data_IF_319756501653
#
_entry.id   IF_319756501653
#
_cell.length_a   1.000
_cell.length_b   1.000
_cell.length_c   1.000
_cell.angle_alpha   90.00
_cell.angle_beta   90.00
_cell.angle_gamma   90.00
#
_symmetry.space_group_name_H-M   'P 1'
#
loop_
_entity.id
_entity.type
_entity.pdbx_description
1 polymer ?
2 non-polymer ?
3 non-polymer ?
4 water ?
#
# COMPACT_ATOMS: atom_id res chain seq x y z
N UNK A 1 -21.63 13.57 0.82
CA UNK A 1 -20.49 12.99 0.11
C UNK A 1 -20.91 12.18 -1.08
N UNK A 2 -19.93 11.67 -1.84
CA UNK A 2 -20.23 10.90 -3.04
C UNK A 2 -20.55 9.44 -2.80
N UNK A 3 -20.07 8.89 -1.69
CA UNK A 3 -20.21 7.47 -1.43
C UNK A 3 -19.23 6.62 -2.25
N UNK A 4 -18.27 7.27 -2.94
CA UNK A 4 -17.27 6.56 -3.74
C UNK A 4 -16.45 5.66 -2.82
N UNK A 5 -16.14 4.46 -3.29
CA UNK A 5 -15.43 3.52 -2.46
C UNK A 5 -13.98 3.93 -2.22
N UNK A 6 -13.67 4.27 -0.95
CA UNK A 6 -12.32 4.68 -0.58
C UNK A 6 -11.78 3.82 0.57
N UNK A 7 -10.49 3.95 0.86
CA UNK A 7 -9.83 3.21 1.91
C UNK A 7 -9.30 4.18 2.90
N UNK A 8 -9.72 4.02 4.15
CA UNK A 8 -9.25 4.87 5.25
C UNK A 8 -8.26 4.12 6.13
N UNK A 9 -7.34 4.84 6.78
CA UNK A 9 -6.46 4.29 7.81
C UNK A 9 -7.36 3.75 8.95
N UNK A 10 -7.26 2.46 9.25
CA UNK A 10 -8.10 1.86 10.27
C UNK A 10 -7.89 2.51 11.63
N UNK A 11 -6.65 2.95 11.93
CA UNK A 11 -6.32 3.55 13.22
C UNK A 11 -6.80 4.99 13.44
N UNK A 12 -6.86 5.83 12.39
CA UNK A 12 -7.22 7.25 12.58
C UNK A 12 -8.27 7.79 11.61
N UNK A 13 -8.67 7.01 10.62
CA UNK A 13 -9.66 7.45 9.65
C UNK A 13 -9.18 8.28 8.47
N UNK A 14 -7.87 8.62 8.44
CA UNK A 14 -7.38 9.41 7.28
C UNK A 14 -7.65 8.70 5.91
N UNK A 15 -8.13 9.42 4.87
CA UNK A 15 -8.34 8.81 3.56
C UNK A 15 -6.96 8.54 2.96
N UNK A 16 -6.73 7.28 2.53
CA UNK A 16 -5.42 6.90 1.99
C UNK A 16 -5.54 6.58 0.48
N UNK A 17 -6.56 5.81 0.04
CA UNK A 17 -6.64 5.51 -1.39
C UNK A 17 -8.06 5.28 -1.85
N UNK A 18 -8.23 4.95 -3.13
CA UNK A 18 -9.55 4.73 -3.69
C UNK A 18 -9.59 3.42 -4.42
N UNK A 19 -10.77 2.78 -4.47
CA UNK A 19 -10.92 1.56 -5.23
C UNK A 19 -10.62 1.85 -6.73
N UNK A 20 -10.92 3.07 -7.21
CA UNK A 20 -10.59 3.43 -8.62
C UNK A 20 -9.08 3.28 -8.91
N UNK A 21 -8.22 3.38 -7.89
CA UNK A 21 -6.77 3.37 -8.02
C UNK A 21 -6.12 2.00 -7.78
N UNK A 22 -6.93 0.94 -7.63
CA UNK A 22 -6.34 -0.41 -7.53
C UNK A 22 -5.54 -0.70 -8.81
N UNK A 23 -4.42 -1.38 -8.65
CA UNK A 23 -3.50 -1.61 -9.75
C UNK A 23 -3.23 -3.12 -9.79
N UNK A 24 -3.57 -3.77 -10.90
CA UNK A 24 -3.33 -5.22 -10.97
C UNK A 24 -1.91 -5.60 -11.32
N UNK A 25 -0.95 -5.49 -10.38
CA UNK A 25 0.44 -5.86 -10.63
C UNK A 25 0.53 -7.36 -10.95
N UNK A 26 1.07 -7.68 -12.12
CA UNK A 26 1.14 -9.08 -12.55
C UNK A 26 -0.19 -9.73 -12.84
N UNK A 27 -1.26 -8.95 -12.90
CA UNK A 27 -2.59 -9.45 -13.20
C UNK A 27 -3.58 -9.39 -12.06
N UNK A 28 -3.11 -9.03 -10.84
CA UNK A 28 -4.01 -8.99 -9.71
C UNK A 28 -3.61 -7.89 -8.76
N UNK A 29 -4.62 -7.18 -8.23
CA UNK A 29 -4.25 -6.16 -7.24
C UNK A 29 -3.87 -6.81 -5.88
N UNK A 30 -4.36 -8.01 -5.59
CA UNK A 30 -4.12 -8.66 -4.32
C UNK A 30 -2.99 -9.65 -4.46
N UNK A 31 -2.02 -9.55 -3.55
CA UNK A 31 -0.87 -10.45 -3.46
C UNK A 31 -0.80 -10.94 -2.03
N UNK A 32 -1.07 -12.23 -1.80
CA UNK A 32 -0.99 -12.83 -0.46
C UNK A 32 0.40 -13.35 -0.32
N UNK A 33 1.18 -12.65 0.46
CA UNK A 33 2.61 -12.83 0.57
C UNK A 33 3.02 -12.92 2.06
N UNK A 34 4.30 -13.08 2.30
CA UNK A 34 4.76 -13.29 3.69
C UNK A 34 5.89 -12.36 4.03
N UNK A 35 5.90 -11.87 5.30
CA UNK A 35 7.08 -11.15 5.74
C UNK A 35 8.19 -12.22 6.04
N UNK A 36 9.43 -11.82 6.32
CA UNK A 36 10.51 -12.81 6.54
C UNK A 36 10.30 -13.78 7.69
N UNK A 37 9.41 -13.47 8.63
CA UNK A 37 9.16 -14.32 9.79
C UNK A 37 7.96 -15.26 9.60
N UNK A 38 7.34 -15.23 8.40
CA UNK A 38 6.25 -16.13 8.08
C UNK A 38 4.87 -15.61 8.37
N UNK A 39 4.76 -14.28 8.66
CA UNK A 39 3.46 -13.72 8.96
C UNK A 39 2.85 -13.32 7.60
N UNK A 40 1.61 -13.69 7.35
CA UNK A 40 0.95 -13.38 6.07
C UNK A 40 0.56 -11.92 6.00
N UNK A 41 0.76 -11.34 4.81
CA UNK A 41 0.25 -10.02 4.50
C UNK A 41 -0.61 -10.12 3.26
N UNK A 42 -1.88 -9.73 3.33
CA UNK A 42 -2.71 -9.63 2.12
C UNK A 42 -2.48 -8.22 1.65
N UNK A 43 -1.69 -8.06 0.59
CA UNK A 43 -1.27 -6.74 0.11
C UNK A 43 -2.16 -6.35 -1.05
N UNK A 44 -2.71 -5.13 -1.05
CA UNK A 44 -3.44 -4.59 -2.17
C UNK A 44 -2.60 -3.50 -2.82
N UNK A 45 -2.43 -3.61 -4.12
CA UNK A 45 -1.61 -2.67 -4.88
C UNK A 45 -2.46 -1.52 -5.38
N UNK A 46 -1.91 -0.28 -5.24
CA UNK A 46 -2.59 0.93 -5.71
C UNK A 46 -1.65 1.73 -6.56
N UNK A 47 -2.15 2.36 -7.64
CA UNK A 47 -1.27 3.21 -8.46
C UNK A 47 -0.96 4.56 -7.77
N UNK A 48 -1.82 4.96 -6.82
CA UNK A 48 -1.67 6.19 -6.07
C UNK A 48 -2.26 5.97 -4.68
N UNK A 49 -1.70 6.66 -3.72
CA UNK A 49 -2.18 6.70 -2.34
C UNK A 49 -1.76 8.06 -1.78
N UNK A 50 -2.54 8.56 -0.84
CA UNK A 50 -2.38 9.87 -0.24
C UNK A 50 -2.19 9.73 1.27
N UNK A 51 -1.66 10.77 1.91
CA UNK A 51 -1.53 10.80 3.36
C UNK A 51 -0.49 9.90 3.97
N UNK A 52 0.48 9.41 3.17
CA UNK A 52 1.52 8.49 3.69
C UNK A 52 2.86 9.18 3.83
N UNK A 53 3.69 8.70 4.76
CA UNK A 53 5.02 9.21 4.96
C UNK A 53 5.99 8.00 4.80
N UNK A 54 7.10 8.15 4.07
CA UNK A 54 8.04 7.04 3.89
C UNK A 54 9.16 7.09 4.88
N UNK A 55 9.54 5.92 5.40
CA UNK A 55 10.63 5.94 6.35
C UNK A 55 11.78 5.05 5.88
N UNK A 56 12.97 5.56 6.12
CA UNK A 56 14.18 4.88 5.73
C UNK A 56 14.50 4.96 4.26
N UNK A 57 15.51 4.22 3.90
CA UNK A 57 16.00 4.21 2.55
C UNK A 57 15.41 3.02 1.83
N UNK A 58 15.23 3.12 0.51
CA UNK A 58 14.72 1.96 -0.25
C UNK A 58 15.62 0.73 -0.13
N UNK A 59 15.01 -0.46 -0.15
CA UNK A 59 15.74 -1.71 -0.06
C UNK A 59 15.25 -2.66 -1.13
N UNK A 60 16.16 -3.47 -1.66
CA UNK A 60 15.79 -4.54 -2.58
C UNK A 60 15.60 -5.88 -1.89
N UNK A 61 15.99 -5.98 -0.61
CA UNK A 61 15.93 -7.25 0.13
C UNK A 61 14.54 -7.83 0.28
N UNK A 62 14.38 -9.14 -0.05
CA UNK A 62 13.13 -9.85 0.10
C UNK A 62 11.99 -9.16 -0.73
N UNK A 63 12.28 -8.32 -1.73
CA UNK A 63 11.20 -7.61 -2.45
C UNK A 63 10.21 -8.58 -3.11
N UNK A 64 8.93 -8.38 -2.83
CA UNK A 64 7.89 -9.19 -3.39
C UNK A 64 7.65 -8.89 -4.87
N UNK A 65 8.11 -7.75 -5.36
CA UNK A 65 7.88 -7.34 -6.74
C UNK A 65 9.18 -7.17 -7.41
N UNK A 66 9.54 -8.20 -8.22
CA UNK A 66 10.80 -8.25 -8.94
C UNK A 66 11.09 -6.95 -9.68
N UNK A 67 12.24 -6.35 -9.42
CA UNK A 67 12.65 -5.10 -10.05
C UNK A 67 12.34 -3.83 -9.27
N UNK A 68 11.57 -3.99 -8.15
CA UNK A 68 11.24 -2.82 -7.34
C UNK A 68 11.94 -2.89 -5.99
N UNK A 69 12.32 -1.74 -5.50
CA UNK A 69 12.85 -1.54 -4.16
C UNK A 69 11.71 -1.02 -3.31
N UNK A 70 11.70 -1.37 -2.01
CA UNK A 70 10.60 -0.93 -1.15
C UNK A 70 11.03 -0.03 -0.02
N UNK A 71 10.09 0.79 0.45
CA UNK A 71 10.30 1.60 1.65
C UNK A 71 9.04 1.50 2.52
N UNK A 72 9.17 1.40 3.85
CA UNK A 72 8.00 1.41 4.71
C UNK A 72 7.20 2.71 4.56
N UNK A 73 5.86 2.57 4.45
CA UNK A 73 4.94 3.68 4.38
C UNK A 73 4.06 3.68 5.64
N UNK A 74 4.14 4.78 6.37
CA UNK A 74 3.28 4.96 7.56
C UNK A 74 2.17 5.95 7.21
N UNK A 75 1.06 5.90 7.96
CA UNK A 75 0.06 6.95 7.94
C UNK A 75 0.75 8.24 8.41
N UNK A 76 0.70 9.28 7.59
CA UNK A 76 1.34 10.54 7.98
C UNK A 76 0.64 11.27 9.12
N UNK A 77 -0.58 10.83 9.48
CA UNK A 77 -1.31 11.46 10.58
C UNK A 77 -1.15 10.74 11.92
N UNK A 78 -1.19 9.40 11.95
CA UNK A 78 -1.11 8.66 13.22
C UNK A 78 0.14 7.78 13.37
N UNK A 79 0.90 7.59 12.29
CA UNK A 79 2.12 6.78 12.37
C UNK A 79 1.96 5.27 12.20
N UNK A 80 0.71 4.82 12.03
CA UNK A 80 0.51 3.38 11.87
C UNK A 80 1.07 2.86 10.57
N UNK A 81 1.61 1.64 10.61
CA UNK A 81 2.23 1.07 9.41
C UNK A 81 1.12 0.57 8.47
N UNK A 82 1.06 1.17 7.28
CA UNK A 82 0.01 0.86 6.32
C UNK A 82 0.48 0.04 5.11
N UNK A 83 1.76 -0.05 4.91
CA UNK A 83 2.31 -0.87 3.83
C UNK A 83 3.66 -0.36 3.39
N UNK A 84 3.88 -0.36 2.06
CA UNK A 84 5.18 0.01 1.52
C UNK A 84 5.00 0.73 0.21
N UNK A 85 5.99 1.56 -0.13
CA UNK A 85 6.04 2.20 -1.44
C UNK A 85 7.12 1.47 -2.24
N UNK A 86 6.81 1.15 -3.50
CA UNK A 86 7.74 0.44 -4.36
C UNK A 86 8.21 1.38 -5.47
N UNK A 87 9.52 1.34 -5.80
CA UNK A 87 10.06 2.23 -6.80
C UNK A 87 11.20 1.55 -7.57
N UNK A 88 11.73 2.26 -8.55
CA UNK A 88 12.86 1.73 -9.32
C UNK A 88 12.48 0.76 -10.41
N UNK A 89 11.19 0.57 -10.62
CA UNK A 89 10.73 -0.35 -11.65
C UNK A 89 10.51 0.31 -12.99
N UNK A 90 9.98 -0.51 -13.92
CA UNK A 90 9.66 -0.19 -15.30
C UNK A 90 8.23 0.40 -15.49
N UNK A 91 7.14 -0.43 -15.47
CA UNK A 91 5.76 0.09 -15.69
C UNK A 91 4.79 -0.47 -14.67
N UNK A 92 4.36 0.33 -13.68
CA UNK A 92 4.73 1.73 -13.46
C UNK A 92 6.06 1.85 -12.75
N UNK A 93 6.63 3.05 -12.73
CA UNK A 93 7.88 3.26 -12.05
C UNK A 93 7.72 3.07 -10.54
N UNK A 94 6.57 3.51 -10.01
CA UNK A 94 6.31 3.37 -8.58
C UNK A 94 4.87 2.94 -8.36
N UNK A 95 4.60 2.35 -7.17
CA UNK A 95 3.23 2.04 -6.79
C UNK A 95 3.22 1.76 -5.29
N UNK A 96 2.03 1.60 -4.70
CA UNK A 96 1.93 1.34 -3.28
C UNK A 96 1.43 -0.07 -3.05
N UNK A 97 2.03 -0.79 -2.11
CA UNK A 97 1.51 -2.11 -1.76
C UNK A 97 1.06 -1.96 -0.32
N UNK A 98 -0.24 -1.87 -0.09
CA UNK A 98 -0.77 -1.56 1.25
C UNK A 98 -1.36 -2.81 1.91
N UNK A 99 -1.30 -2.87 3.23
CA UNK A 99 -1.82 -4.02 3.96
C UNK A 99 -3.32 -3.87 4.06
N UNK A 100 -4.09 -4.78 3.45
CA UNK A 100 -5.54 -4.63 3.41
C UNK A 100 -6.15 -4.51 4.81
N UNK A 101 -5.66 -5.33 5.75
CA UNK A 101 -6.22 -5.30 7.12
C UNK A 101 -5.92 -4.00 7.89
N UNK A 102 -4.96 -3.20 7.39
CA UNK A 102 -4.64 -1.92 8.03
C UNK A 102 -5.57 -0.79 7.51
N UNK A 103 -6.39 -1.06 6.49
CA UNK A 103 -7.28 -0.08 5.89
C UNK A 103 -8.73 -0.50 6.11
N UNK A 104 -9.67 0.45 5.97
CA UNK A 104 -11.10 0.13 6.03
C UNK A 104 -11.72 0.72 4.79
N UNK A 105 -12.30 -0.12 3.94
CA UNK A 105 -12.98 0.35 2.75
C UNK A 105 -14.34 0.90 3.19
N UNK A 106 -14.70 2.04 2.64
CA UNK A 106 -15.98 2.67 2.97
C UNK A 106 -16.32 3.79 2.03
N UNK A 107 -17.49 4.41 2.24
CA UNK A 107 -17.92 5.50 1.37
C UNK A 107 -17.14 6.78 1.65
N UNK A 108 -16.81 7.52 0.58
CA UNK A 108 -16.16 8.82 0.76
C UNK A 108 -17.18 9.80 1.36
N UNK A 109 -16.73 10.57 2.36
X LIG B 1 8.02 -5.40 1.37
X LIG B 1 8.74 -5.34 2.71
X LIG B 1 9.29 -7.78 2.40
X LIG B 1 10.03 -7.14 7.28
X LIG B 1 10.07 -7.29 8.70
X LIG B 1 8.78 -7.31 9.12
X LIG B 1 8.67 -7.08 6.91
X LIG B 1 8.27 -6.94 5.57
X LIG B 1 9.66 -8.85 2.85
X LIG B 1 9.08 -7.59 1.05
X LIG B 1 8.66 -6.42 0.47
X LIG B 1 8.51 -6.37 -0.76
X LIG B 1 9.04 -6.70 3.21
X LIG B 1 9.28 -6.85 4.61
X LIG B 1 7.93 -7.19 8.05
X LIG B 1 10.99 -7.05 6.28
X LIG B 1 10.61 -6.91 4.96
X LIG C 1 -3.73 6.88 10.50
#
# INVERSE_FOLDING_TARGET
>A
GSGASIFRCRQCGQTISRRDWLLPMGGDHEHVVFNPHGYIHRVWCFSLAQGLRLIGAPSGEHSWFKGYDWTIALCGQCGSHLGWHFEGGSQPQTFFGLIKDALAEGPAD
>B hetero
1 A1IMN C1 C2 C3 C7 C8 C9 C10 C11 O1 N1 C O N C4 N2 C6 C5
>C hetero
1 ZN ZN
#
